data_IF_070979338714
#
_entry.id   IF_070979338714
#
_cell.length_a   1.000
_cell.length_b   1.000
_cell.length_c   1.000
_cell.angle_alpha   90.00
_cell.angle_beta   90.00
_cell.angle_gamma   90.00
#
_symmetry.space_group_name_H-M   'P 1'
#
loop_
_entity.id
_entity.type
_entity.pdbx_description
1 polymer ?
#
# COMPACT_ATOMS: atom_id res chain seq x y z
N UNK A 1 0.44 13.08 -14.13
CA UNK A 1 -0.23 13.32 -15.33
C UNK A 1 -0.95 12.44 -15.23
N UNK A 2 -0.58 11.06 -15.66
CA UNK A 2 -1.84 10.16 -15.65
C UNK A 2 -2.74 9.24 -14.72
N UNK A 3 -2.27 9.30 -13.81
CA UNK A 3 -3.61 8.58 -12.70
C UNK A 3 -4.94 9.55 -12.40
N UNK A 4 -4.94 10.70 -12.98
CA UNK A 4 -5.98 11.21 -12.65
C UNK A 4 -7.18 11.00 -13.60
N UNK A 5 -7.02 10.74 -14.36
CA UNK A 5 -8.16 10.36 -15.77
C UNK A 5 -8.44 9.08 -15.25
N UNK A 6 -8.03 8.11 -14.49
CA UNK A 6 -8.42 6.46 -14.35
C UNK A 6 -9.57 6.42 -13.45
N UNK A 7 -9.48 7.32 -12.39
CA UNK A 7 -10.73 7.65 -11.57
C UNK A 7 -11.76 8.03 -11.90
N UNK A 8 -11.81 8.67 -12.25
CA UNK A 8 -13.16 9.50 -13.36
C UNK A 8 -13.92 8.61 -14.05
N UNK A 9 -12.90 8.01 -15.06
CA UNK A 9 -13.47 6.79 -16.23
C UNK A 9 -14.14 5.59 -15.23
N UNK A 10 -13.63 5.54 -14.17
CA UNK A 10 -14.31 4.14 -13.31
C UNK A 10 -15.17 4.63 -12.94
N UNK A 11 -15.42 5.88 -11.96
CA UNK A 11 -16.39 6.33 -11.61
C UNK A 11 -17.53 6.53 -12.25
N UNK A 12 -17.74 6.82 -13.69
CA UNK A 12 -18.64 7.07 -14.76
C UNK A 12 -19.24 6.05 -14.98
N UNK A 13 -18.63 4.69 -14.91
CA UNK A 13 -18.86 3.20 -15.46
C UNK A 13 -19.40 3.05 -14.46
N UNK A 14 -20.11 3.35 -13.26
CA UNK A 14 -20.60 2.61 -12.15
C UNK A 14 -21.89 2.96 -12.28
N UNK A 15 -22.69 1.99 -11.98
CA UNK A 15 -24.66 2.13 -11.53
C UNK A 15 -24.87 3.03 -10.96
N UNK A 16 -25.78 4.18 -11.35
CA UNK A 16 -26.40 5.07 -10.55
C UNK A 16 -26.86 4.93 -9.18
N UNK A 17 -27.36 3.18 -9.11
CA UNK A 17 -28.04 2.69 -7.82
C UNK A 17 -26.61 2.62 -6.74
N UNK A 18 -25.70 2.34 -6.94
CA UNK A 18 -23.88 2.13 -6.23
C UNK A 18 -23.71 3.60 -6.33
N UNK A 19 -23.47 4.65 -7.16
CA UNK A 19 -23.59 5.97 -6.69
C UNK A 19 -24.05 6.77 -5.79
N UNK A 20 -25.30 6.51 -6.06
CA UNK A 20 -26.39 7.31 -5.19
C UNK A 20 -26.16 6.37 -3.20
N UNK A 21 -25.78 5.22 -3.43
CA UNK A 21 -25.33 4.68 -2.08
C UNK A 21 -24.61 5.19 -1.58
N UNK A 22 -23.06 5.06 -2.27
CA UNK A 22 -22.22 5.88 -1.25
C UNK A 22 -22.05 7.36 -1.60
N UNK A 23 -22.78 8.08 -2.05
CA UNK A 23 -22.35 9.54 -2.52
C UNK A 23 -21.44 10.25 -2.72
N UNK A 24 -21.44 11.48 -3.27
CA UNK A 24 -20.64 12.06 -3.90
C UNK A 24 -19.26 12.18 -2.75
N UNK A 25 -19.19 12.41 -1.61
CA UNK A 25 -18.32 12.42 -0.57
C UNK A 25 -17.74 10.82 -0.41
N UNK A 26 -17.93 9.57 -1.11
CA UNK A 26 -17.25 8.71 -1.05
C UNK A 26 -16.10 9.00 -2.66
N UNK A 27 -16.68 9.67 -3.44
CA UNK A 27 -15.91 10.05 -4.35
C UNK A 27 -14.23 11.06 -4.35
N UNK A 28 -14.84 12.17 -3.71
CA UNK A 28 -13.90 12.96 -2.80
C UNK A 28 -12.65 12.32 -1.60
N UNK A 29 -13.23 11.20 -1.32
CA UNK A 29 -12.66 10.26 -0.49
C UNK A 29 -11.26 9.56 -0.97
N UNK A 30 -12.12 9.04 -2.01
CA UNK A 30 -11.20 8.13 -2.87
C UNK A 30 -10.61 8.49 -3.67
N UNK A 31 -10.68 9.72 -3.95
CA UNK A 31 -9.82 10.96 -5.34
C UNK A 31 -8.07 11.14 -4.50
N UNK A 32 -8.78 11.45 -3.06
CA UNK A 32 -7.53 11.59 -2.12
C UNK A 32 -6.47 10.53 -1.39
N UNK A 33 -7.77 9.29 -1.07
CA UNK A 33 -6.77 8.01 -0.93
C UNK A 33 -6.13 7.78 -2.13
N UNK A 34 -6.67 7.61 -3.37
CA UNK A 34 -5.90 7.21 -4.36
C UNK A 34 -4.80 7.85 -4.53
N UNK A 35 -4.66 9.47 -4.99
CA UNK A 35 -3.35 10.05 -5.14
C UNK A 35 -2.68 9.77 -3.91
N UNK A 36 -3.00 9.76 -2.61
CA UNK A 36 -2.13 9.86 -1.78
C UNK A 36 -1.07 8.08 -1.99
N UNK A 37 -2.16 7.45 -1.89
CA UNK A 37 -1.62 5.94 -1.79
C UNK A 37 -0.80 5.72 -3.24
N UNK A 38 -1.34 6.54 -4.58
CA UNK A 38 -0.05 6.29 -5.36
C UNK A 38 1.30 6.92 -5.45
N UNK A 39 0.77 8.11 -4.82
CA UNK A 39 2.37 9.12 -4.29
C UNK A 39 3.52 8.39 -3.13
N UNK A 40 2.60 7.55 -2.66
CA UNK A 40 3.19 6.74 -1.35
C UNK A 40 3.85 5.79 -2.11
N UNK A 41 3.30 4.71 -2.83
CA UNK A 41 4.23 3.52 -3.50
C UNK A 41 4.53 3.80 -4.84
N UNK A 42 4.27 4.58 -5.69
CA UNK A 42 4.52 4.72 -6.89
C UNK A 42 6.10 5.78 -7.08
N UNK A 43 7.43 4.88 -7.12
CA UNK A 43 8.18 5.87 -7.22
C UNK A 43 8.51 6.10 -8.63
N UNK A 44 8.47 7.44 -8.96
CA UNK A 44 8.57 8.12 -10.48
C UNK A 44 9.84 7.32 -11.19
N UNK A 45 10.82 6.45 -11.19
CA UNK A 45 11.81 5.97 -11.50
C UNK A 45 11.68 4.62 -12.02
N UNK A 46 10.61 4.01 -12.66
CA UNK A 46 10.21 2.74 -13.74
C UNK A 46 11.49 2.08 -14.05
N UNK A 47 12.55 3.27 -14.02
CA UNK A 47 13.89 2.14 -14.68
C UNK A 47 14.19 0.58 -13.71
N UNK A 48 13.93 1.17 -12.60
CA UNK A 48 14.25 -0.49 -11.85
C UNK A 48 13.43 -1.70 -12.36
N UNK A 49 12.21 -1.25 -12.84
CA UNK A 49 11.55 -2.65 -13.36
C UNK A 49 12.10 -2.91 -14.98
N UNK A 50 12.31 -1.73 -15.46
CA UNK A 50 13.13 -1.99 -16.95
C UNK A 50 13.81 -3.02 -16.85
N UNK A 51 14.94 -2.20 -16.55
CA UNK A 51 16.38 -3.11 -15.92
C UNK A 51 16.36 -4.51 -15.51
N UNK A 52 15.23 -4.45 -14.51
CA UNK A 52 15.28 -6.08 -13.71
C UNK A 52 14.57 -6.99 -15.54
N UNK A 53 13.27 -6.39 -16.42
CA UNK A 53 12.84 -7.48 -17.36
C UNK A 53 13.68 -7.45 -18.47
N UNK A 54 14.62 -6.43 -18.95
CA UNK A 54 15.77 -6.34 -19.69
C UNK A 54 16.92 -7.20 -19.18
N UNK A 55 17.13 -7.58 -18.29
CA UNK A 55 17.96 -8.85 -17.67
C UNK A 55 17.26 -9.70 -17.32
N UNK A 56 15.81 -10.47 -17.38
CA UNK A 56 15.44 -11.43 -17.67
C UNK A 56 15.41 -11.79 -18.81
N UNK A 57 14.99 -11.05 -19.99
CA UNK A 57 15.02 -11.33 -21.14
C UNK A 57 16.48 -11.86 -21.84
N UNK A 58 17.29 -10.94 -21.57
CA UNK A 58 18.94 -10.95 -22.32
C UNK A 58 20.06 -11.67 -21.42
N UNK A 59 19.78 -12.26 -19.98
CA UNK A 59 20.69 -12.73 -19.21
C UNK A 59 21.40 -14.56 -19.47
N UNK A 60 22.27 -14.34 -19.93
CA UNK A 60 23.05 -15.83 -20.25
C UNK A 60 22.69 -16.53 -18.77
N UNK A 61 22.50 -16.10 -17.78
CA UNK A 61 22.22 -16.83 -16.40
C UNK A 61 21.24 -15.79 -15.83
N UNK A 62 19.53 -16.45 -15.54
CA UNK A 62 18.76 -15.45 -15.70
C UNK A 62 18.18 -16.15 -14.21
N UNK A 63 18.22 -14.95 -13.30
CA UNK A 63 18.18 -15.17 -11.44
C UNK A 63 16.26 -15.70 -11.93
N UNK A 64 16.43 -16.77 -10.38
CA UNK A 64 15.01 -17.66 -10.83
C UNK A 64 13.89 -16.57 -9.56
N UNK A 65 14.59 -15.61 -9.39
CA UNK A 65 13.33 -14.53 -8.70
C UNK A 65 13.82 -13.08 -9.31
N UNK A 66 13.16 -12.43 -9.84
CA UNK A 66 13.34 -11.03 -10.45
C UNK A 66 12.15 -10.33 -9.28
N UNK A 67 12.54 -9.90 -8.35
CA UNK A 67 12.26 -8.93 -7.19
C UNK A 67 12.35 -7.37 -7.95
N UNK A 68 11.81 -6.70 -8.50
CA UNK A 68 12.23 -5.39 -9.20
C UNK A 68 11.55 -4.14 -8.11
N UNK A 69 12.73 -3.96 -7.29
CA UNK A 69 12.85 -3.45 -6.55
C UNK A 69 13.18 -3.59 -5.16
N UNK A 70 13.83 -2.57 -4.29
CA UNK A 70 14.87 -2.81 -3.44
C UNK A 70 13.49 -2.49 -2.19
N UNK A 71 12.25 -2.05 -2.22
CA UNK A 71 11.44 -2.55 -1.47
C UNK A 71 10.35 -3.99 -1.39
N UNK A 72 10.82 -4.49 -2.68
CA UNK A 72 10.48 -5.76 -2.91
C UNK A 72 11.46 -6.55 -1.91
N UNK A 73 12.47 -6.24 -1.84
CA UNK A 73 13.46 -7.31 -1.53
C UNK A 73 13.66 -7.30 0.53
N UNK A 74 13.45 -5.64 0.63
CA UNK A 74 13.23 -5.35 2.11
C UNK A 74 12.51 -5.44 2.89
N UNK A 75 10.97 -5.11 2.30
CA UNK A 75 9.92 -5.49 2.80
C UNK A 75 9.10 -6.58 3.02
N UNK A 76 9.25 -7.26 1.63
CA UNK A 76 8.15 -8.42 1.24
C UNK A 76 9.05 -9.68 1.45
N UNK A 77 10.45 -9.41 1.13
CA UNK A 77 11.16 -10.84 1.78
C UNK A 77 11.70 -11.01 3.08
N UNK A 78 11.23 -10.02 4.29
CA UNK A 78 12.12 -10.54 5.61
C UNK A 78 10.46 -10.50 6.21
N UNK A 79 8.95 -9.57 5.66
CA UNK A 79 7.93 -10.03 5.89
C UNK A 79 7.44 -11.38 5.78
N UNK A 80 7.59 -11.91 4.30
CA UNK A 80 7.52 -13.53 4.03
C UNK A 80 7.98 -14.65 5.58
N UNK A 81 8.99 -13.84 6.02
CA UNK A 81 10.01 -15.05 6.83
C UNK A 81 9.83 -14.86 8.39
N UNK A 82 9.35 -13.42 8.55
CA UNK A 82 9.07 -13.29 9.76
C UNK A 82 7.06 -13.90 10.37
N UNK A 83 7.81 -14.93 11.54
CA UNK A 83 6.90 -14.99 12.41
C UNK A 83 4.99 -14.41 12.94
N UNK A 84 3.97 -15.24 12.24
CA UNK A 84 2.73 -14.80 12.21
C UNK A 84 2.20 -13.55 13.00
N UNK A 85 2.92 -14.35 14.70
CA UNK A 85 2.73 -13.32 15.55
C UNK A 85 3.33 -12.25 15.90
N UNK A 86 4.62 -11.81 15.42
CA UNK A 86 5.11 -10.63 15.25
C UNK A 86 4.48 -9.71 13.76
N UNK A 87 3.82 -9.95 12.81
CA UNK A 87 3.23 -9.59 11.94
C UNK A 87 2.07 -8.73 12.29
N UNK A 88 1.50 -9.83 13.04
CA UNK A 88 0.19 -9.09 13.74
C UNK A 88 0.35 -8.16 14.82
N UNK A 89 1.48 -8.17 15.46
CA UNK A 89 1.81 -7.43 16.48
C UNK A 89 2.65 -5.76 15.68
N UNK A 90 3.08 -5.98 14.77
CA UNK A 90 3.23 -4.74 14.25
C UNK A 90 2.20 -4.33 13.61
N UNK A 91 1.42 -5.23 12.59
CA UNK A 91 -0.10 -4.39 11.90
C UNK A 91 -0.88 -3.59 13.10
N UNK A 92 -1.34 -4.55 14.31
CA UNK A 92 -2.05 -3.90 15.34
C UNK A 92 -1.37 -2.52 16.01
N UNK A 93 -0.33 -2.77 16.02
CA UNK A 93 1.04 -1.37 16.31
C UNK A 93 0.54 -0.03 15.43
N UNK A 94 0.29 -0.23 14.23
CA UNK A 94 0.57 0.35 13.30
C UNK A 94 -0.75 1.14 12.80
N UNK A 95 -1.86 0.39 12.87
CA UNK A 95 -2.94 0.08 12.10
C UNK A 95 -3.98 0.31 13.18
N UNK A 96 -4.17 0.25 14.17
CA UNK A 96 -4.80 -0.17 15.14
C UNK A 96 -4.82 1.24 16.17
N UNK A 97 -5.17 2.07 16.26
CA UNK A 97 -4.62 3.43 17.37
C UNK A 97 -5.03 2.81 18.62
N UNK A 98 -4.02 2.76 19.73
CA UNK A 98 -3.87 2.52 20.99
C UNK A 98 -5.49 2.76 21.70
N UNK A 99 -6.21 1.69 21.94
CA UNK A 99 -7.47 1.95 22.80
C UNK A 99 -7.57 2.86 23.66
N UNK A 100 -8.23 3.60 23.80
CA UNK A 100 -8.36 4.68 24.98
C UNK A 100 -8.00 4.02 26.20
N UNK A 101 -8.12 3.12 26.76
CA UNK A 101 -8.26 1.84 28.05
C UNK A 101 -7.13 1.86 28.40
N UNK A 102 -5.74 1.84 27.56
CA UNK A 102 -4.38 2.17 27.72
C UNK A 102 -3.92 3.23 28.46
N UNK A 103 -4.61 4.96 27.85
CA UNK A 103 -4.26 5.45 28.41
C UNK A 103 -4.72 6.00 30.11
N UNK A 104 -5.20 5.07 30.25
CA UNK A 104 -6.11 5.26 31.77
C UNK A 104 -5.23 4.57 32.84
N UNK A 105 -4.91 3.32 31.96
CA UNK A 105 -3.66 2.36 32.98
C UNK A 105 -2.38 3.29 33.24
N UNK A 106 -1.54 4.02 31.92
CA UNK A 106 -0.32 4.58 32.28
C UNK A 106 -0.60 5.89 33.47
N UNK A 107 -1.78 6.38 33.44
CA UNK A 107 -1.78 7.69 34.46
C UNK A 107 -2.43 7.00 35.79
N UNK A 108 -2.28 6.20 35.80
CA UNK A 108 -2.56 5.31 37.69
C UNK A 108 -1.40 4.29 37.78
N UNK A 109 0.12 4.44 37.21
CA UNK A 109 1.36 3.84 37.65
C UNK A 109 1.59 5.15 38.95
N UNK A 110 1.61 4.65 39.94
CA UNK A 110 2.55 5.02 41.33
C UNK A 110 4.00 4.99 41.23
N UNK A 111 4.17 6.67 41.53
CA UNK A 111 5.56 6.74 41.67
C UNK A 111 6.55 5.87 42.30
#
# INVERSE_FOLDING_TARGET
>A
GFNRHLYFQIWEKLPASVKNEYGEQFKENFKIAWQTGVNLVANPNLHWVVDSYFHALFAVWPRLRYAPGWDAIFCFIPLSLIPTAVQVGVFLSFFVPRSPTEKIKLNRKPS
#
